data_IF_264634572573
#
_entry.id   IF_264634572573
#
_cell.length_a   1.000
_cell.length_b   1.000
_cell.length_c   1.000
_cell.angle_alpha   90.00
_cell.angle_beta   90.00
_cell.angle_gamma   90.00
#
_symmetry.space_group_name_H-M   'P 1'
#
loop_
_entity.id
_entity.type
_entity.pdbx_description
1 polymer ?
#
# COMPACT_ATOMS: atom_id res chain seq x y z
N UNK A 1 -21.19 7.28 -15.42
CA UNK A 1 -20.70 6.20 -14.40
C UNK A 1 -19.57 5.49 -15.04
N UNK A 2 -18.62 5.17 -14.11
CA UNK A 2 -17.48 4.58 -14.51
C UNK A 2 -17.38 3.64 -13.39
N UNK A 3 -17.19 2.25 -14.60
CA UNK A 3 -17.51 0.71 -14.50
C UNK A 3 -15.72 0.62 -14.08
N UNK A 4 -15.67 0.29 -12.49
CA UNK A 4 -14.06 0.08 -11.89
C UNK A 4 -14.59 -1.65 -11.77
N UNK A 5 -13.60 -2.42 -12.52
CA UNK A 5 -13.30 -4.08 -12.03
C UNK A 5 -12.37 -4.25 -11.22
N UNK A 6 -12.34 -4.94 -9.93
CA UNK A 6 -11.25 -5.00 -8.95
C UNK A 6 -11.15 -6.70 -9.31
N UNK A 7 -9.99 -7.50 -9.40
CA UNK A 7 -9.55 -8.57 -9.96
C UNK A 7 -8.77 -8.71 -9.07
N UNK A 8 -9.10 -10.05 -8.10
CA UNK A 8 -8.31 -10.59 -7.16
C UNK A 8 -9.00 -11.37 -6.23
N UNK A 9 -8.53 -11.77 -5.19
CA UNK A 9 -9.16 -12.88 -3.90
C UNK A 9 -8.36 -12.13 -3.01
N UNK A 10 -9.25 -12.41 -1.63
CA UNK A 10 -8.98 -11.98 -0.25
C UNK A 10 -9.41 -10.98 0.59
N UNK A 11 -8.55 -10.51 1.11
CA UNK A 11 -8.89 -9.41 1.74
C UNK A 11 -8.59 -7.94 1.03
N UNK A 12 -7.48 -8.22 0.53
CA UNK A 12 -7.32 -6.71 0.00
C UNK A 12 -8.14 -6.30 -1.32
N UNK A 13 -9.15 -6.87 -1.53
CA UNK A 13 -9.48 -6.82 -2.43
C UNK A 13 -10.95 -6.44 -2.13
N UNK A 14 -11.41 -7.14 -1.12
CA UNK A 14 -12.36 -6.66 -0.32
C UNK A 14 -12.19 -5.05 0.76
N UNK A 15 -10.97 -4.77 0.87
CA UNK A 15 -11.06 -3.52 1.21
C UNK A 15 -10.70 -2.45 0.62
N UNK A 16 -10.17 -2.65 -0.57
CA UNK A 16 -10.39 -1.31 -2.02
C UNK A 16 -12.00 -1.30 -2.12
N UNK A 17 -12.76 -2.64 -2.46
CA UNK A 17 -13.88 -2.26 -2.77
C UNK A 17 -14.66 -1.30 -1.46
N UNK A 18 -14.70 -1.86 -0.27
CA UNK A 18 -15.18 -1.28 0.72
C UNK A 18 -14.84 -0.17 1.34
N UNK A 19 -13.80 0.77 0.53
CA UNK A 19 -13.34 2.12 0.75
C UNK A 19 -13.95 2.65 -0.30
N UNK A 20 -13.91 1.98 -1.63
CA UNK A 20 -14.67 2.93 -3.03
C UNK A 20 -15.98 2.88 -2.22
N UNK A 21 -16.75 2.30 -2.33
CA UNK A 21 -18.31 2.24 -1.93
C UNK A 21 -18.86 3.49 -1.11
N UNK A 22 -18.19 3.13 0.33
CA UNK A 22 -18.44 3.68 1.44
C UNK A 22 -17.98 5.37 1.23
N UNK A 23 -17.01 6.01 0.06
CA UNK A 23 -17.27 7.09 -0.17
C UNK A 23 -17.35 7.66 -1.36
N UNK A 24 -18.66 6.70 -1.57
CA UNK A 24 -19.06 7.10 -3.85
C UNK A 24 -19.49 8.76 -3.30
N UNK A 25 -20.35 8.75 -2.34
CA UNK A 25 -20.75 10.29 -2.63
C UNK A 25 -19.91 11.50 -2.64
N UNK A 26 -18.34 11.17 -2.25
CA UNK A 26 -17.19 11.91 -2.31
C UNK A 26 -16.15 11.64 -3.41
N UNK A 27 -16.46 10.37 -3.98
CA UNK A 27 -15.75 10.74 -5.59
C UNK A 27 -16.29 11.23 -6.73
N UNK A 28 -15.30 12.23 -7.47
CA UNK A 28 -15.48 13.01 -8.73
C UNK A 28 -16.19 12.28 -9.73
N UNK A 29 -16.19 11.32 -9.71
CA UNK A 29 -17.38 10.67 -10.33
C UNK A 29 -18.32 9.57 -9.59
N UNK A 30 -19.07 9.68 -10.23
CA UNK A 30 -20.35 8.04 -9.70
C UNK A 30 -19.52 6.69 -10.11
N UNK A 31 -19.69 6.09 -9.52
CA UNK A 31 -18.55 4.68 -10.00
C UNK A 31 -20.13 3.70 -9.48
N UNK A 32 -19.64 2.59 -10.55
CA UNK A 32 -19.65 1.03 -9.95
C UNK A 32 -18.63 0.05 -9.85
N UNK A 33 -18.86 -0.02 -8.69
CA UNK A 33 -17.96 -1.05 -8.71
C UNK A 33 -18.52 -2.97 -8.43
N UNK A 34 -16.99 -3.88 -9.58
CA UNK A 34 -17.41 -5.14 -9.54
C UNK A 34 -16.24 -6.16 -9.03
N UNK A 35 -16.19 -6.83 -8.59
CA UNK A 35 -15.10 -7.70 -8.28
C UNK A 35 -15.19 -9.01 -9.20
N UNK A 36 -14.65 -9.31 -9.42
CA UNK A 36 -13.81 -10.68 -10.09
C UNK A 36 -12.46 -11.89 -9.44
N UNK A 37 -13.19 -12.75 -8.51
CA UNK A 37 -12.35 -13.28 -7.48
C UNK A 37 -13.00 -13.75 -6.52
N UNK A 38 -12.74 -14.41 -5.67
CA UNK A 38 -13.44 -14.60 -4.70
C UNK A 38 -12.56 -14.14 -3.28
N UNK A 39 -13.52 -13.81 -1.86
CA UNK A 39 -13.36 -13.45 -0.81
C UNK A 39 -14.01 -14.14 0.21
N UNK A 40 -13.50 -14.74 1.52
CA UNK A 40 -13.72 -15.73 2.54
C UNK A 40 -13.75 -14.44 3.19
N UNK A 41 -15.08 -14.14 4.60
CA UNK A 41 -14.85 -13.76 5.49
C UNK A 41 -15.28 -14.93 6.71
N UNK A 42 -14.01 -14.79 7.45
CA UNK A 42 -14.21 -16.13 8.55
C UNK A 42 -14.88 -17.13 8.29
N UNK A 43 -14.24 -17.52 7.38
CA UNK A 43 -13.69 -19.18 6.41
C UNK A 43 -15.56 -19.10 5.98
N UNK A 44 -16.29 -17.76 6.12
CA UNK A 44 -17.61 -18.19 4.91
C UNK A 44 -17.20 -17.12 3.85
N UNK A 45 -17.86 -17.78 2.58
CA UNK A 45 -17.79 -17.32 1.32
C UNK A 45 -18.96 -16.00 1.03
N UNK A 46 -18.27 -14.86 0.87
CA UNK A 46 -19.00 -13.53 0.79
C UNK A 46 -19.38 -13.43 -0.44
N UNK A 47 -18.53 -13.36 -1.29
CA UNK A 47 -19.31 -13.21 -2.84
C UNK A 47 -18.15 -14.58 -3.62
N UNK A 48 -19.02 -14.97 -4.38
CA UNK A 48 -18.45 -15.66 -5.36
C UNK A 48 -19.15 -14.77 -6.77
N UNK A 49 -17.85 -13.81 -7.19
CA UNK A 49 -18.39 -13.43 -8.37
C UNK A 49 -17.79 -14.11 -9.71
N UNK A 50 -18.79 -14.16 -10.54
CA UNK A 50 -18.83 -14.61 -12.03
C UNK A 50 -17.36 -15.52 -12.07
N UNK A 51 -16.78 -16.18 -11.74
CA UNK A 51 -16.02 -17.48 -12.45
C UNK A 51 -16.55 -18.00 -13.55
N UNK A 52 -17.44 -17.80 -13.94
CA UNK A 52 -17.76 -18.19 -15.92
C UNK A 52 -17.52 -17.15 -16.47
N UNK A 53 -16.69 -15.97 -16.41
CA UNK A 53 -16.48 -14.75 -17.26
C UNK A 53 -14.98 -15.35 -17.48
N UNK A 54 -14.64 -14.81 -18.81
CA UNK A 54 -13.13 -15.16 -19.07
C UNK A 54 -12.31 -13.14 -18.54
N UNK A 55 -11.24 -13.55 -18.08
CA UNK A 55 -10.72 -12.48 -18.00
C UNK A 55 -10.76 -11.26 -18.42
N UNK A 56 -10.49 -11.88 -20.08
CA UNK A 56 -10.78 -10.85 -21.23
C UNK A 56 -12.18 -10.16 -21.27
N UNK A 57 -13.33 -10.93 -21.24
CA UNK A 57 -14.67 -10.05 -20.97
C UNK A 57 -14.48 -8.75 -20.07
N UNK A 58 -13.85 -9.43 -19.00
CA UNK A 58 -14.23 -8.61 -17.85
C UNK A 58 -13.37 -7.67 -18.15
N UNK A 59 -11.82 -7.45 -18.35
CA UNK A 59 -11.30 -5.96 -18.85
C UNK A 59 -11.82 -5.10 -20.00
N UNK A 60 -12.51 -6.22 -20.68
CA UNK A 60 -13.32 -4.87 -21.88
C UNK A 60 -14.50 -4.33 -21.59
N UNK A 61 -15.20 -5.00 -20.54
CA UNK A 61 -16.67 -4.66 -19.61
C UNK A 61 -15.90 -3.49 -19.09
N UNK A 62 -14.87 -3.24 -18.16
CA UNK A 62 -14.33 -1.78 -17.37
C UNK A 62 -14.28 -1.04 -18.03
N UNK A 63 -13.83 0.43 -17.48
CA UNK A 63 -13.47 1.63 -17.63
C UNK A 63 -12.16 1.48 -16.79
N UNK A 64 -12.11 1.39 -15.49
CA UNK A 64 -10.80 0.92 -14.81
C UNK A 64 -11.18 -0.49 -14.21
N UNK A 65 -9.22 -1.12 -13.99
CA UNK A 65 -9.19 -2.27 -13.67
C UNK A 65 -8.52 -1.75 -12.41
N UNK A 66 -8.58 -2.67 -11.32
CA UNK A 66 -7.74 -2.76 -10.54
C UNK A 66 -7.21 -4.29 -10.01
N UNK A 67 -6.32 -4.36 -9.77
CA UNK A 67 -5.38 -6.29 -9.66
C UNK A 67 -4.64 -5.71 -8.17
N UNK A 68 -5.14 -7.26 -7.86
CA UNK A 68 -5.13 -6.84 -6.03
C UNK A 68 -4.33 -8.14 -5.94
N UNK A 69 -4.34 -9.38 -7.05
CA UNK A 69 -3.31 -10.82 -6.99
C UNK A 69 -2.49 -10.91 -7.88
N UNK A 70 -1.42 -10.83 -7.13
CA UNK A 70 -0.40 -10.99 -8.39
C UNK A 70 -0.61 -12.29 -9.27
N UNK A 71 -1.85 -13.47 -9.00
CA UNK A 71 -1.45 -14.30 -9.65
C UNK A 71 -2.25 -13.93 -11.14
N UNK A 72 -2.55 -12.77 -11.13
CA UNK A 72 -3.17 -12.53 -12.57
C UNK A 72 -2.05 -11.97 -13.47
N UNK A 73 -1.08 -11.66 -12.93
CA UNK A 73 0.18 -11.29 -13.52
C UNK A 73 0.43 -12.48 -14.65
N UNK A 74 0.31 -13.95 -14.24
CA UNK A 74 0.32 -15.13 -14.81
C UNK A 74 -0.37 -15.14 -16.27
N UNK A 75 -1.29 -14.23 -16.30
CA UNK A 75 -2.76 -14.77 -17.16
C UNK A 75 -2.35 -13.51 -18.10
N UNK A 76 -1.81 -12.43 -17.75
CA UNK A 76 -1.15 -11.41 -18.97
C UNK A 76 -2.39 -10.01 -18.69
N UNK A 77 -2.39 -9.73 -17.25
CA UNK A 77 -3.62 -9.07 -16.92
C UNK A 77 -3.19 -7.78 -18.25
N UNK A 78 -1.87 -7.32 -17.58
CA UNK A 78 -0.62 -6.37 -18.05
C UNK A 78 -1.36 -5.95 -19.50
N UNK A 79 -1.07 -6.73 -20.31
CA UNK A 79 -1.18 -6.89 -22.08
C UNK A 79 -2.32 -6.96 -22.56
N UNK A 80 -3.56 -7.24 -21.78
CA UNK A 80 -5.64 -7.39 -21.89
C UNK A 80 -5.37 -6.04 -21.81
N UNK A 81 -5.22 -5.48 -20.75
CA UNK A 81 -5.36 -3.87 -20.64
C UNK A 81 -4.83 -2.75 -21.39
N UNK A 82 -3.67 -3.14 -21.48
CA UNK A 82 -3.26 -1.92 -22.39
C UNK A 82 -3.96 -2.50 -24.16
N UNK A 83 -3.86 -3.90 -24.46
CA UNK A 83 -4.39 -4.08 -25.54
C UNK A 83 -6.02 -3.70 -25.87
N UNK A 84 -6.48 -3.27 -24.75
CA UNK A 84 -8.07 -2.67 -24.77
C UNK A 84 -8.10 -1.27 -24.40
N UNK A 85 -6.84 -0.34 -24.09
CA UNK A 85 -7.13 0.81 -24.09
C UNK A 85 -7.44 0.90 -21.90
N UNK A 86 -7.61 -0.18 -21.06
CA UNK A 86 -7.82 0.28 -20.30
C UNK A 86 -6.64 0.63 -18.54
N UNK A 87 -6.68 1.78 -18.45
CA UNK A 87 -5.97 1.77 -17.24
C UNK A 87 -5.74 0.89 -16.03
N UNK A 88 -4.55 0.32 -15.88
CA UNK A 88 -4.51 -0.98 -15.05
C UNK A 88 -4.08 -0.66 -13.39
N UNK A 89 -4.65 -0.50 -12.45
CA UNK A 89 -3.41 -0.37 -11.38
C UNK A 89 -3.50 -1.87 -10.49
N UNK A 90 -2.17 -1.68 -10.27
CA UNK A 90 -1.73 -3.52 -8.98
C UNK A 90 -1.36 -2.95 -7.68
N UNK A 91 -2.12 -3.20 -6.91
CA UNK A 91 -1.61 -3.19 -5.11
C UNK A 91 -0.18 -3.57 -5.14
N UNK A 92 0.30 -4.41 -6.07
CA UNK A 92 1.75 -5.16 -5.96
C UNK A 92 2.54 -5.05 -7.42
N UNK A 93 3.89 -4.99 -6.93
CA UNK A 93 4.74 -4.61 -8.15
C UNK A 93 4.82 -5.85 -9.06
N UNK A 94 4.82 -5.55 -10.23
CA UNK A 94 4.58 -6.17 -11.59
C UNK A 94 6.71 -6.66 -11.67
N UNK A 95 6.51 -7.83 -11.73
CA UNK A 95 8.31 -8.03 -12.10
C UNK A 95 8.41 -8.71 -13.36
N UNK A 96 7.80 -8.56 -14.55
CA UNK A 96 8.18 -8.61 -15.95
C UNK A 96 6.96 -8.33 -16.96
N UNK A 97 6.36 -6.76 -16.25
CA UNK A 97 5.61 -6.66 -17.31
C UNK A 97 5.94 -5.68 -18.34
N UNK A 98 6.04 -5.91 -20.09
CA UNK A 98 6.04 -4.93 -20.53
C UNK A 98 4.86 -4.35 -21.30
N UNK A 99 5.06 -2.82 -20.34
CA UNK A 99 4.17 -2.04 -20.56
C UNK A 99 4.07 -1.14 -21.61
N UNK A 100 2.67 -1.47 -22.86
CA UNK A 100 2.48 -0.38 -23.77
C UNK A 100 2.89 1.45 -23.42
N UNK A 101 3.48 1.66 -24.29
CA UNK A 101 4.12 3.13 -23.66
C UNK A 101 2.97 3.96 -24.28
N UNK A 102 1.76 3.62 -24.37
CA UNK A 102 0.04 4.68 -24.52
C UNK A 102 -0.65 3.91 -23.47
N UNK A 103 -0.48 2.73 -22.70
CA UNK A 103 -1.41 2.75 -21.62
C UNK A 103 -0.70 2.91 -20.53
N UNK A 104 -1.74 3.35 -19.33
CA UNK A 104 -1.62 3.69 -17.96
C UNK A 104 -1.61 2.35 -17.52
N UNK A 105 -0.80 2.33 -16.47
CA UNK A 105 -0.69 1.00 -15.79
C UNK A 105 0.46 1.60 -14.88
N UNK A 106 -0.35 1.30 -13.33
CA UNK A 106 0.61 1.81 -12.02
C UNK A 106 0.64 0.60 -11.33
N UNK A 107 1.90 0.09 -10.81
CA UNK A 107 1.95 -0.85 -9.88
C UNK A 107 2.52 -0.58 -8.55
N UNK A 108 2.96 -1.63 -7.42
CA UNK A 108 3.23 -0.76 -6.56
C UNK A 108 2.68 -0.01 -5.53
N UNK A 109 1.28 -0.24 -6.04
CA UNK A 109 0.32 0.74 -4.73
C UNK A 109 -0.43 -0.01 -3.48
N UNK A 110 1.07 0.17 -2.74
CA UNK A 110 0.99 -0.37 -1.40
C UNK A 110 1.68 0.54 -0.88
N UNK A 111 1.70 0.08 0.56
CA UNK A 111 2.41 0.85 2.04
C UNK A 111 3.49 1.14 1.83
N UNK A 112 3.75 -0.12 1.67
CA UNK A 112 5.53 -0.59 1.31
C UNK A 112 6.70 -0.16 0.28
N UNK A 113 5.85 -0.21 -0.54
CA UNK A 113 6.47 0.86 -1.98
C UNK A 113 5.69 2.40 -1.73
N UNK A 114 4.39 2.50 -2.87
CA UNK A 114 4.21 3.73 -3.29
C UNK A 114 4.40 4.63 -2.29
N UNK A 115 3.38 4.31 -1.04
CA UNK A 115 3.65 5.64 0.30
C UNK A 115 4.57 5.75 0.77
N UNK A 116 5.30 4.47 0.92
CA UNK A 116 6.58 5.12 1.17
C UNK A 116 7.93 5.67 0.53
N UNK A 117 7.86 5.57 -0.79
CA UNK A 117 8.59 6.35 -1.65
C UNK A 117 8.00 8.04 -1.60
N UNK A 118 6.50 8.06 -1.68
CA UNK A 118 6.31 9.35 -2.13
C UNK A 118 6.50 10.56 -0.49
N UNK A 119 6.45 9.51 0.85
CA UNK A 119 6.63 9.96 1.83
C UNK A 119 8.32 10.06 2.00
N UNK A 120 9.28 9.46 1.51
CA UNK A 120 10.44 9.78 1.59
C UNK A 120 11.27 11.13 1.11
N UNK A 121 10.72 11.23 -0.70
CA UNK A 121 10.70 11.38 -1.34
C UNK A 121 10.49 13.37 -0.71
N UNK A 122 9.39 13.13 -0.06
CA UNK A 122 8.73 14.51 0.47
C UNK A 122 9.84 14.83 1.53
N UNK A 123 10.52 14.10 2.11
CA UNK A 123 11.37 14.42 2.89
C UNK A 123 12.39 14.88 2.68
N UNK A 124 13.22 14.44 1.55
CA UNK A 124 13.65 14.75 0.66
C UNK A 124 14.01 16.04 0.21
N UNK A 125 12.78 16.48 -0.59
CA UNK A 125 12.38 17.48 -0.83
C UNK A 125 12.29 18.85 -0.05
N UNK A 126 12.01 18.37 1.58
CA UNK A 126 11.29 19.71 2.21
C UNK A 126 13.08 19.58 3.10
N UNK A 127 13.57 18.78 3.52
CA UNK A 127 14.85 19.17 4.22
C UNK A 127 16.19 18.93 3.92
N UNK A 128 16.61 20.21 4.39
CA UNK A 128 18.69 19.86 3.86
C UNK A 128 19.66 19.13 4.59
N UNK A 129 20.38 18.75 3.49
CA UNK A 129 21.81 18.38 4.66
C UNK A 129 21.19 17.00 5.10
N UNK A 130 20.42 16.19 4.05
CA UNK A 130 19.80 14.86 4.32
C UNK A 130 21.72 14.27 4.45
N UNK A 131 21.60 13.06 5.58
CA UNK A 131 23.04 12.37 5.57
C UNK A 131 22.41 10.79 4.82
N UNK A 132 21.67 10.82 5.31
CA UNK A 132 20.78 9.11 5.82
C UNK A 132 19.19 9.44 5.93
N UNK A 133 18.70 7.97 5.51
CA UNK A 133 17.03 8.00 6.07
C UNK A 133 16.97 6.57 6.23
N UNK A 134 16.65 6.41 7.43
CA UNK A 134 15.88 4.99 7.82
C UNK A 134 14.31 5.40 7.95
N UNK A 135 14.00 4.46 7.21
CA UNK A 135 12.40 4.21 7.36
C UNK A 135 12.03 2.65 7.90
N UNK A 136 11.11 3.04 9.05
CA UNK A 136 10.15 1.61 9.38
C UNK A 136 8.95 1.65 9.18
N UNK A 137 8.36 0.63 8.93
CA UNK A 137 6.82 0.77 8.88
C UNK A 137 6.70 -0.53 8.92
N UNK A 138 5.13 -0.93 9.40
CA UNK A 138 4.97 -2.41 10.10
C UNK A 138 3.76 -2.04 11.17
N UNK A 139 3.61 -3.10 11.95
CA UNK A 139 2.48 -3.83 12.72
C UNK A 139 2.99 -3.54 14.33
N UNK A 140 2.05 -2.89 15.27
CA UNK A 140 1.94 -2.58 16.74
C UNK A 140 0.72 -3.58 17.18
N UNK A 141 0.81 -4.19 18.52
CA UNK A 141 -0.43 -4.76 18.92
C UNK A 141 -0.95 -3.44 19.79
N UNK A 142 -2.37 -3.13 19.58
CA UNK A 142 -2.97 -2.15 20.81
C UNK A 142 -3.26 -3.10 21.82
N UNK A 143 -4.26 -3.74 21.94
CA UNK A 143 -4.84 -4.58 22.42
C UNK A 143 -5.18 -5.90 22.24
N UNK A 144 -5.49 -6.96 23.52
CA UNK A 144 -5.91 -8.21 23.36
C UNK A 144 -7.49 -8.39 23.11
N UNK A 145 -7.61 -8.17 22.10
CA UNK A 145 -9.54 -8.06 21.92
C UNK A 145 -10.40 -9.11 22.47
N UNK A 146 -9.61 -10.50 22.81
CA UNK A 146 -10.64 -11.74 22.84
C UNK A 146 -11.25 -11.98 21.74
N UNK A 147 -12.32 -12.89 21.47
CA UNK A 147 -12.96 -13.26 20.63
C UNK A 147 -13.85 -12.76 19.20
N UNK A 148 -13.89 -11.45 19.56
CA UNK A 148 -14.24 -10.60 18.68
C UNK A 148 -13.14 -9.58 18.02
N UNK A 149 -12.16 -10.67 17.96
CA UNK A 149 -10.94 -10.04 16.86
C UNK A 149 -11.21 -9.64 15.08
N UNK A 150 -11.06 -8.58 14.54
CA UNK A 150 -11.33 -8.27 13.50
C UNK A 150 -10.41 -9.56 12.59
N UNK A 151 -10.43 -9.56 11.20
CA UNK A 151 -9.53 -10.32 10.41
C UNK A 151 -8.34 -9.70 10.44
N UNK A 152 -6.80 -10.69 10.87
CA UNK A 152 -5.77 -9.18 11.23
C UNK A 152 -5.39 -9.63 9.60
N UNK A 153 -3.96 -9.21 9.37
CA UNK A 153 -3.08 -10.13 8.19
C UNK A 153 -2.88 -11.77 9.29
N UNK A 154 -3.21 -12.55 7.99
CA UNK A 154 -2.92 -13.74 8.35
C UNK A 154 -1.29 -14.14 8.36
N UNK A 155 -0.80 -14.98 8.66
CA UNK A 155 0.42 -15.70 9.26
C UNK A 155 0.77 -15.60 7.39
N UNK A 156 0.44 -15.86 6.52
CA UNK A 156 0.77 -16.43 5.67
C UNK A 156 1.08 -14.69 4.73
N UNK A 157 -0.02 -13.83 4.61
CA UNK A 157 0.19 -12.53 4.23
C UNK A 157 1.44 -11.84 4.97
N UNK A 158 1.50 -12.34 6.51
CA UNK A 158 2.66 -11.82 6.78
C UNK A 158 4.31 -11.93 6.41
N UNK A 159 4.04 -13.82 6.03
CA UNK A 159 5.36 -14.52 5.64
C UNK A 159 5.33 -14.08 3.90
N UNK A 160 4.60 -13.56 3.44
CA UNK A 160 4.72 -12.84 1.91
C UNK A 160 5.16 -11.68 2.10
N UNK A 161 4.94 -10.55 2.74
CA UNK A 161 5.34 -9.26 3.03
C UNK A 161 7.04 -9.55 3.62
N UNK A 162 7.08 -10.58 4.52
CA UNK A 162 8.65 -10.81 4.58
C UNK A 162 9.59 -11.51 4.16
N UNK A 163 9.19 -11.93 2.77
CA UNK A 163 9.76 -12.92 1.74
C UNK A 163 10.94 -11.92 1.46
N UNK A 164 11.03 -10.73 1.43
CA UNK A 164 11.67 -9.70 0.77
C UNK A 164 12.65 -9.28 1.78
N UNK A 165 12.66 -9.82 2.85
CA UNK A 165 13.46 -9.66 4.41
C UNK A 165 14.91 -10.67 3.53
N UNK A 166 16.07 -9.20 3.76
CA UNK A 166 17.07 -10.05 3.49
C UNK A 166 18.50 -9.77 4.74
N UNK A 167 17.57 -9.27 5.91
CA UNK A 167 18.65 -9.30 7.26
C UNK A 167 18.34 -9.88 8.37
N UNK A 168 19.11 -10.54 8.91
CA UNK A 168 18.53 -10.72 9.92
C UNK A 168 18.08 -9.82 11.14
N UNK A 169 16.75 -10.04 11.76
CA UNK A 169 15.99 -9.52 12.95
C UNK A 169 17.04 -8.36 13.34
N UNK A 170 16.86 -7.34 13.56
CA UNK A 170 17.33 -6.32 15.18
C UNK A 170 16.31 -5.95 15.96
N UNK A 171 16.41 -5.63 17.65
CA UNK A 171 15.68 -5.59 18.22
C UNK A 171 15.90 -3.94 18.35
N UNK A 172 15.04 -3.23 17.92
CA UNK A 172 15.37 -1.64 17.85
C UNK A 172 14.41 -0.80 19.30
N UNK A 173 14.43 0.19 19.46
CA UNK A 173 13.44 1.41 19.95
C UNK A 173 12.99 2.12 19.71
N UNK A 174 11.70 2.21 19.14
CA UNK A 174 10.50 3.55 18.93
C UNK A 174 10.16 4.06 19.83
N UNK A 175 10.20 5.15 20.74
CA UNK A 175 9.44 6.09 21.75
C UNK A 175 9.99 4.70 22.69
N UNK A 176 8.67 4.60 23.21
CA UNK A 176 8.66 3.46 24.48
C UNK A 176 8.77 2.36 24.09
N UNK A 177 8.52 1.50 22.91
CA UNK A 177 8.32 0.11 22.49
C UNK A 177 9.24 -0.16 21.83
N UNK A 178 9.66 -1.54 21.94
CA UNK A 178 10.51 -2.66 21.44
C UNK A 178 9.85 -2.98 20.20
N UNK A 179 10.50 -3.38 19.61
CA UNK A 179 10.03 -4.00 17.85
C UNK A 179 11.08 -4.88 17.15
N UNK A 180 11.25 -5.84 16.79
CA UNK A 180 12.30 -6.60 15.53
C UNK A 180 12.07 -5.71 14.29
N UNK A 181 13.07 -5.21 14.11
CA UNK A 181 13.28 -4.57 12.76
C UNK A 181 14.14 -5.69 11.82
N UNK A 182 13.46 -5.99 10.54
CA UNK A 182 14.39 -6.36 9.45
C UNK A 182 14.28 -5.15 8.46
N UNK A 183 15.56 -5.69 7.75
CA UNK A 183 16.07 -4.24 6.87
C UNK A 183 15.25 -5.54 5.20
N UNK A 184 14.38 -4.47 4.50
CA UNK A 184 13.96 -4.77 3.67
C UNK A 184 14.99 -4.75 2.14
N UNK A 185 15.63 -3.44 2.45
CA UNK A 185 15.98 -2.76 0.91
C UNK A 185 17.40 -1.49 2.16
N UNK A 186 18.10 -1.37 0.58
CA UNK A 186 18.75 0.20 0.89
C UNK A 186 19.01 0.45 -0.14
N UNK A 187 18.75 1.33 -0.72
CA UNK A 187 18.69 2.03 -2.05
C UNK A 187 19.37 3.60 -2.00
N UNK A 188 19.54 4.13 -2.88
CA UNK A 188 20.59 5.46 -2.58
C UNK A 188 19.52 6.20 -3.36
N UNK A 189 19.29 7.43 -2.65
CA UNK A 189 18.57 8.65 -3.73
C UNK A 189 19.61 9.99 -3.67
N UNK A 190 20.05 10.17 -4.90
CA UNK A 190 21.11 11.12 -4.61
C UNK A 190 22.48 11.03 -4.01
N UNK A 191 22.91 10.10 -4.03
CA UNK A 191 24.30 9.39 -3.02
C UNK A 191 23.66 9.15 -1.41
N UNK A 192 22.31 9.06 -1.21
CA UNK A 192 22.03 9.59 0.22
C UNK A 192 21.00 7.76 0.50
N UNK A 193 21.81 7.48 1.48
CA UNK A 193 21.44 5.90 1.47
C UNK A 193 19.84 5.95 2.09
N UNK A 194 18.75 5.49 1.92
CA UNK A 194 17.56 5.06 2.34
C UNK A 194 17.38 3.64 2.80
N UNK A 195 17.29 3.52 4.04
CA UNK A 195 17.53 1.95 4.51
C UNK A 195 15.83 1.81 4.40
N UNK A 196 14.96 0.47 3.99
CA UNK A 196 13.39 0.51 4.66
C UNK A 196 13.70 -0.87 5.28
N UNK A 197 12.99 -0.88 6.39
CA UNK A 197 13.01 -1.78 7.63
C UNK A 197 11.37 -2.11 8.27
N UNK A 198 11.42 -3.62 7.88
CA UNK A 198 9.81 -3.66 8.48
C UNK A 198 10.18 -4.06 9.75
N UNK A 199 8.94 -3.49 10.27
CA UNK A 199 8.86 -4.12 12.18
C UNK A 199 7.75 -4.57 12.14
N UNK A 200 7.74 -5.21 13.45
CA UNK A 200 7.49 -6.19 14.05
C UNK A 200 7.02 -5.68 15.84
N UNK A 201 6.04 -5.55 16.47
CA UNK A 201 6.31 -5.56 17.92
C UNK A 201 6.73 -6.90 18.40
N UNK A 202 7.11 -6.48 19.26
CA UNK A 202 7.60 -8.16 20.24
C UNK A 202 6.65 -8.85 20.84
N UNK A 203 5.34 -8.21 21.08
CA UNK A 203 4.43 -8.82 21.98
C UNK A 203 3.65 -10.13 20.35
N UNK A 204 3.63 -9.41 19.29
CA UNK A 204 3.10 -10.15 17.95
C UNK A 204 3.79 -11.28 17.57
N UNK A 205 5.01 -11.83 18.20
CA UNK A 205 6.06 -13.19 17.41
C UNK A 205 5.60 -14.01 18.38
N UNK A 206 4.99 -14.00 19.83
CA UNK A 206 4.40 -14.79 20.44
C UNK A 206 2.68 -14.95 20.48
N UNK A 207 1.89 -14.36 19.67
CA UNK A 207 0.68 -14.53 19.42
C UNK A 207 0.41 -15.75 18.23
N UNK A 208 -0.45 -16.94 18.48
CA UNK A 208 -0.64 -17.88 17.21
C UNK A 208 -1.65 -17.20 16.56
N UNK A 209 -2.00 -16.01 16.97
CA UNK A 209 -3.18 -15.27 15.96
C UNK A 209 -2.59 -13.73 16.01
N UNK A 210 -2.47 -13.63 14.88
CA UNK A 210 -2.61 -12.13 14.61
C UNK A 210 -4.39 -11.24 14.12
N UNK A 211 -4.82 -12.23 15.03
CA UNK A 211 -6.18 -11.39 14.87
C UNK A 211 -6.70 -10.24 16.25
N UNK A 212 -5.25 -9.80 16.39
CA UNK A 212 -5.81 -8.22 17.40
C UNK A 212 -6.16 -7.35 16.97
N UNK A 213 -6.63 -5.75 17.51
CA UNK A 213 -6.41 -4.85 17.10
C UNK A 213 -5.16 -4.50 17.06
N UNK A 214 -4.68 -3.91 15.91
CA UNK A 214 -3.75 -3.70 15.57
C UNK A 214 -3.21 -1.97 14.82
N UNK A 215 -2.21 -1.56 14.88
CA UNK A 215 -1.72 -0.33 14.55
C UNK A 215 -1.19 -0.35 13.38
N UNK A 216 -1.04 0.13 12.02
CA UNK A 216 0.01 0.24 11.42
C UNK A 216 1.15 1.99 11.59
N UNK A 217 2.05 1.54 11.32
CA UNK A 217 3.26 2.50 11.60
C UNK A 217 3.79 2.91 10.33
N UNK A 218 4.43 4.03 10.73
CA UNK A 218 5.37 4.72 9.72
C UNK A 218 6.13 5.41 10.45
N UNK A 219 7.60 5.17 10.81
CA UNK A 219 8.12 5.47 11.29
C UNK A 219 9.73 6.26 10.85
N UNK A 220 9.86 7.25 10.71
CA UNK A 220 10.83 7.76 9.78
C UNK A 220 11.65 8.55 10.10
N UNK A 221 13.44 7.92 10.52
CA UNK A 221 14.49 8.87 11.32
C UNK A 221 15.39 9.78 10.13
N UNK A 222 15.48 10.86 9.91
CA UNK A 222 16.17 11.66 8.91
C UNK A 222 17.00 11.95 9.43
N UNK A 223 18.27 11.62 9.20
CA UNK A 223 19.82 12.43 10.00
C UNK A 223 20.61 13.47 8.93
N UNK A 224 20.53 14.42 9.82
CA UNK A 224 21.01 15.85 8.75
C UNK A 224 22.45 16.44 9.42
N UNK A 225 23.39 16.90 8.49
CA UNK A 225 24.69 17.51 9.01
C UNK A 225 24.60 18.58 8.53
N UNK A 226 24.66 19.69 9.76
CA UNK A 226 24.82 21.21 9.44
C UNK A 226 26.37 21.87 8.90
N UNK A 227 26.36 22.44 7.92
CA UNK A 227 27.28 22.68 6.99
C UNK A 227 28.57 23.62 7.52
N UNK A 228 28.63 23.66 8.88
CA UNK A 228 29.53 24.08 9.79
C UNK A 228 29.80 23.17 10.91
N UNK A 229 29.37 22.50 10.92
CA UNK A 229 29.37 21.58 12.41
C UNK A 229 28.93 19.45 11.69
N UNK A 230 29.87 19.18 12.30
CA UNK A 230 30.02 17.50 12.28
C UNK A 230 29.09 17.12 12.97
N UNK A 231 27.98 17.40 13.90
CA UNK A 231 27.09 16.67 14.59
C UNK A 231 26.17 16.22 14.10
N UNK A 232 25.65 15.45 13.65
CA UNK A 232 24.27 14.57 13.30
C UNK A 232 23.41 15.30 14.21
N UNK A 233 22.09 15.82 13.37
CA UNK A 233 20.69 15.99 13.45
C UNK A 233 20.00 14.96 13.52
N UNK A 234 19.45 14.35 14.30
CA UNK A 234 18.11 13.30 13.94
C UNK A 234 16.61 14.21 13.90
N UNK A 235 16.36 14.01 12.99
CA UNK A 235 14.44 14.59 13.17
C UNK A 235 13.86 13.00 12.95
N UNK A 236 12.38 12.95 13.64
CA UNK A 236 11.11 11.55 13.74
C UNK A 236 10.48 12.29 12.85
N UNK A 237 10.07 11.78 12.00
CA UNK A 237 8.32 12.05 11.52
C UNK A 237 7.92 10.43 11.69
N UNK A 238 6.47 10.76 12.07
CA UNK A 238 5.99 9.46 12.41
C UNK A 238 4.16 9.53 12.50
N UNK A 239 3.83 8.51 11.86
CA UNK A 239 2.18 8.17 11.63
C UNK A 239 1.92 6.92 12.19
N UNK A 240 0.44 6.80 12.78
CA UNK A 240 -0.17 5.46 12.98
C UNK A 240 -1.43 5.39 11.75
N UNK A 241 -1.90 4.20 12.14
CA UNK A 241 -2.89 4.06 11.56
C UNK A 241 -3.85 3.19 12.17
N UNK A 242 -4.98 2.76 12.93
CA UNK A 242 -5.76 1.70 13.34
C UNK A 242 -6.84 1.12 12.42
N UNK A 243 -6.86 -0.25 12.27
CA UNK A 243 -8.42 -0.79 12.33
C UNK A 243 -9.05 0.30 12.08
N UNK A 244 -10.09 -0.01 10.86
CA UNK A 244 -11.29 0.68 10.29
C UNK A 244 -12.10 -0.54 9.37
N UNK A 245 -13.62 0.19 9.71
CA UNK A 245 -14.39 -0.34 8.50
C UNK A 245 -14.25 -1.65 8.52
N UNK A 246 -13.96 -2.54 9.90
CA UNK A 246 -13.93 -3.66 10.02
C UNK A 246 -12.68 -3.99 9.30
N UNK A 247 -12.08 -3.59 8.71
CA UNK A 247 -10.49 -3.85 8.35
C UNK A 247 -9.42 -3.71 9.47
N UNK A 248 -8.26 -4.72 9.32
CA UNK A 248 -7.01 -4.78 10.07
C UNK A 248 -6.22 -3.26 9.67
N UNK A 249 -6.02 -2.90 10.40
CA UNK A 249 -4.65 -1.38 9.85
C UNK A 249 -3.77 -1.86 8.87
N UNK A 250 -3.66 -2.61 8.78
CA UNK A 250 -2.89 -3.00 7.38
C UNK A 250 -3.64 -3.42 6.20
N UNK A 251 -5.06 -4.18 5.95
CA UNK A 251 -5.40 -4.12 4.94
C UNK A 251 -6.22 -2.38 4.56
N UNK A 252 -6.43 -1.85 5.43
CA UNK A 252 -7.10 -0.78 5.61
C UNK A 252 -6.32 0.84 4.76
N UNK A 253 -4.88 0.40 5.39
CA UNK A 253 -4.13 1.36 4.77
C UNK A 253 -3.80 0.96 3.25
N UNK A 254 -3.80 -0.09 3.18
CA UNK A 254 -3.26 -0.62 1.92
C UNK A 254 -4.09 -0.24 0.84
N UNK A 255 -5.51 -0.59 1.68
CA UNK A 255 -6.41 0.15 0.43
C UNK A 255 -6.53 1.54 0.15
N UNK A 256 -6.25 2.53 1.26
CA UNK A 256 -6.16 3.87 1.30
C UNK A 256 -5.04 4.21 -0.15
N UNK A 257 -3.85 3.25 0.09
CA UNK A 257 -3.09 3.89 -0.94
C UNK A 257 -3.47 3.46 -2.61
N UNK A 258 -3.96 2.90 -3.02
CA UNK A 258 -4.79 2.00 -3.76
C UNK A 258 -5.82 3.08 -4.40
N UNK A 259 -6.39 3.45 -3.31
CA UNK A 259 -8.00 4.14 -3.39
C UNK A 259 -7.44 5.88 -3.73
N UNK A 260 -6.76 6.26 -3.10
CA UNK A 260 -5.85 7.09 -3.46
C UNK A 260 -5.24 7.66 -5.10
N UNK A 261 -4.62 6.54 -5.68
CA UNK A 261 -4.74 6.69 -6.94
C UNK A 261 -5.52 6.78 -7.75
N UNK A 262 -6.31 5.80 -7.23
CA UNK A 262 -7.84 5.82 -8.18
C UNK A 262 -8.86 7.13 -7.84
N UNK A 263 -8.60 8.00 -6.89
CA UNK A 263 -9.05 9.29 -6.95
C UNK A 263 -8.47 10.09 -7.70
N UNK A 264 -7.00 10.24 -7.62
CA UNK A 264 -6.25 11.22 -8.68
C UNK A 264 -6.49 10.89 -10.05
N UNK A 265 -6.54 9.57 -10.60
CA UNK A 265 -6.87 9.30 -11.72
C UNK A 265 -8.47 9.92 -12.70
N UNK A 266 -9.89 9.76 -11.47
CA UNK A 266 -10.45 9.99 -11.46
C UNK A 266 -11.04 11.46 -11.44
N UNK A 267 -9.86 12.46 -10.68
CA UNK A 267 -9.96 13.70 -10.79
C UNK A 267 -8.80 14.32 -11.65
N UNK A 268 -8.34 13.71 -12.68
CA UNK A 268 -7.31 14.15 -13.77
C UNK A 268 -6.36 14.38 -13.20
N UNK A 269 -5.63 14.21 -12.22
CA UNK A 269 -4.30 14.77 -11.76
C UNK A 269 -2.86 13.73 -11.91
N UNK A 270 -3.84 13.03 -12.29
CA UNK A 270 -2.28 11.74 -13.10
C UNK A 270 -2.32 11.83 -14.26
N UNK A 271 -1.24 11.78 -14.75
CA UNK A 271 -0.51 11.84 -16.73
C UNK A 271 -1.57 10.99 -17.17
N UNK A 272 -1.89 10.87 -18.62
CA UNK A 272 -2.69 10.07 -19.44
C UNK A 272 -2.42 8.96 -19.51
N UNK A 273 -0.89 9.05 -19.61
CA UNK A 273 0.38 7.69 -19.99
C UNK A 273 1.01 7.88 -18.54
N UNK A 274 1.17 6.63 -17.44
CA UNK A 274 1.73 6.85 -16.27
C UNK A 274 2.09 5.50 -16.34
N UNK A 275 3.59 5.19 -15.70
CA UNK A 275 3.69 3.91 -15.63
C UNK A 275 4.90 4.01 -14.21
N UNK A 276 4.99 4.70 -13.72
CA UNK A 276 5.40 5.12 -12.02
C UNK A 276 4.45 6.03 -11.49
N UNK A 277 4.46 5.41 -10.15
CA UNK A 277 3.93 6.20 -8.97
C UNK A 277 4.77 7.64 -9.02
N UNK A 278 6.14 7.56 -8.60
CA UNK A 278 6.74 8.37 -8.59
C UNK A 278 6.77 9.81 -9.33
N UNK A 279 6.06 9.73 -10.58
CA UNK A 279 5.13 11.28 -11.45
C UNK A 279 4.33 11.65 -9.99
N UNK A 280 3.78 11.46 -9.30
CA UNK A 280 3.14 11.91 -8.23
C UNK A 280 4.31 12.42 -6.50
N UNK A 281 3.29 13.88 -7.17
CA UNK A 281 4.33 14.57 -5.10
C UNK A 281 3.16 13.76 -4.28
N UNK A 282 4.29 13.55 -3.15
CA UNK A 282 3.15 13.73 -1.72
C UNK A 282 2.32 14.53 -1.25
N UNK A 283 2.09 15.77 -1.83
CA UNK A 283 1.20 16.54 -1.43
C UNK A 283 0.24 16.83 -2.64
N UNK A 284 0.52 15.80 -3.93
CA UNK A 284 -1.41 15.75 -4.43
C UNK A 284 -1.23 14.84 -4.09
N UNK A 285 -0.67 13.22 -3.52
CA UNK A 285 -0.93 11.49 -3.17
C UNK A 285 -2.21 12.15 -1.42
N UNK A 286 -1.26 13.01 -0.66
CA UNK A 286 -2.01 13.12 0.59
C UNK A 286 -2.97 13.86 0.50
N UNK A 287 -3.53 14.90 -0.40
CA UNK A 287 -4.27 16.27 -0.45
C UNK A 287 -6.31 15.43 0.00
N UNK A 288 -5.75 13.99 -1.05
CA UNK A 288 -7.17 13.59 -1.07
C UNK A 288 -7.48 13.00 -0.06
N UNK A 289 -9.22 12.30 -0.26
CA UNK A 289 -9.88 11.67 1.04
C UNK A 289 -9.23 10.57 1.68
N UNK A 290 -8.17 9.83 0.75
CA UNK A 290 -7.61 8.21 0.97
C UNK A 290 -6.45 8.94 1.54
N UNK A 291 -5.49 9.76 0.72
CA UNK A 291 -4.04 9.74 0.98
C UNK A 291 -3.89 10.77 2.07
N UNK A 292 -4.68 11.29 2.44
CA UNK A 292 -4.72 12.16 3.62
C UNK A 292 -4.40 11.62 5.22
N UNK A 293 -4.28 10.41 5.39
CA UNK A 293 -3.42 9.74 6.45
C UNK A 293 -1.97 9.53 5.64
N UNK A 294 -1.36 9.90 4.85
CA UNK A 294 0.16 10.26 5.37
C UNK A 294 0.58 11.41 4.88
N UNK A 295 -0.36 12.33 5.63
CA UNK A 295 0.33 13.97 5.75
C UNK A 295 1.22 14.00 6.92
N UNK A 296 2.21 14.51 6.37
CA UNK A 296 3.32 14.80 7.05
C UNK A 296 3.09 15.95 8.05
N UNK A 297 3.07 15.91 9.57
CA UNK A 297 2.77 17.61 10.57
C UNK A 297 3.87 18.30 10.12
#
# INVERSE_FOLDING_TARGET
MLNIHIIGNGTETYAVRSLLEANEIKLPDNIKVNIFGEYYFKSSLIYTLNNYLKIEDVVKAADVVICTDPIYEDQNIVSLCSDNDKPLFCTFTLENSIVSPNSMCIDGLNVADAASDLWINRLLDTTNDVTSIEHFYGLQKLYDTGENALPGITIDEYRAATQRITGQPRLITLGEKYYYASEVATEFDNDIPVTYNWIVDTDHIQADKLDTQTEFIFHTVTRTRKPEDTTEIMSRSHMTCQNARSLSAWHYINACVTCSFIYMYMSKQLPTVCVDYNVVDHNTFSSNIFGNRFRIA
#
